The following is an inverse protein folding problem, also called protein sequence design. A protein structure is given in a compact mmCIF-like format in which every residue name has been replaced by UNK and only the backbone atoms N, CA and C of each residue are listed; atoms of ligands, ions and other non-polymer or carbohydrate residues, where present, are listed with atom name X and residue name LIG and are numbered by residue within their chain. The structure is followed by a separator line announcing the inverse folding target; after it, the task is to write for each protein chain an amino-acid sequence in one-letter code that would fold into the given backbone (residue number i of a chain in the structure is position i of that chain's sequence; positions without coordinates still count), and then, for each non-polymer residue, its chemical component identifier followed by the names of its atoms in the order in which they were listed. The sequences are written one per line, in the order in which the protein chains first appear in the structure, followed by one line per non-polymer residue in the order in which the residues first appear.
data_IF_648324181924
#
_entry.id   IF_648324181924
#
_cell.length_a   1.000
_cell.length_b   1.000
_cell.length_c   1.000
_cell.angle_alpha   90.00
_cell.angle_beta   90.00
_cell.angle_gamma   90.00
#
_symmetry.space_group_name_H-M   'P 1'
#
loop_
_entity.id
_entity.type
_entity.pdbx_description
1 polymer ?
#
# COMPACT_ATOMS: atom_id res chain seq x y z
N UNK A 1 12.94 23.67 -0.43
CA UNK A 1 13.08 22.46 0.94
C UNK A 1 11.94 22.95 1.57
N UNK A 2 10.71 21.82 1.81
CA UNK A 2 10.04 21.85 2.74
C UNK A 2 10.08 21.35 3.88
N UNK A 3 10.69 22.51 4.99
CA UNK A 3 10.99 22.63 6.18
C UNK A 3 9.83 21.55 6.74
N UNK A 4 9.74 20.34 7.96
CA UNK A 4 8.68 20.06 8.60
C UNK A 4 9.31 20.31 9.93
N UNK A 5 8.02 21.33 10.55
CA UNK A 5 8.05 21.58 11.97
C UNK A 5 7.20 20.25 12.43
N UNK A 6 6.98 20.26 13.58
CA UNK A 6 6.58 19.17 14.14
C UNK A 6 6.11 19.12 15.80
N UNK A 7 4.83 18.77 16.28
CA UNK A 7 4.88 18.76 17.63
C UNK A 7 3.81 17.64 18.18
N UNK A 8 3.96 17.04 19.45
CA UNK A 8 3.54 16.09 20.13
C UNK A 8 2.17 16.86 20.91
N UNK A 9 1.30 16.37 20.96
CA UNK A 9 -0.27 17.12 21.44
C UNK A 9 -0.59 16.04 21.85
N UNK A 10 -1.66 16.05 22.61
CA UNK A 10 -2.30 15.57 24.08
C UNK A 10 -2.09 13.72 24.31
N UNK A 11 -0.40 14.15 24.54
CA UNK A 11 0.08 12.94 24.72
C UNK A 11 0.23 11.55 23.99
N UNK A 12 -0.22 11.33 22.82
CA UNK A 12 -0.33 10.68 21.61
C UNK A 12 -0.55 10.93 20.60
N UNK A 13 -0.67 12.12 19.72
CA UNK A 13 -0.76 12.79 18.41
C UNK A 13 0.46 13.32 18.34
N UNK A 14 1.08 13.22 16.72
CA UNK A 14 2.26 14.23 16.14
C UNK A 14 1.13 14.80 14.95
N UNK A 15 1.62 16.12 15.42
CA UNK A 15 1.16 16.97 13.95
C UNK A 15 2.20 17.33 13.31
N UNK A 16 2.28 17.88 12.35
CA UNK A 16 3.33 18.41 11.02
C UNK A 16 2.75 20.34 11.45
N UNK A 17 4.24 20.95 10.73
CA UNK A 17 3.59 22.24 10.26
C UNK A 17 4.41 22.39 8.78
N UNK A 18 4.11 23.07 7.96
CA UNK A 18 4.45 23.17 5.94
C UNK A 18 3.53 24.48 5.84
N UNK A 19 4.47 25.46 5.74
CA UNK A 19 4.00 26.91 5.18
C UNK A 19 2.99 27.27 6.06
N UNK A 20 2.81 27.16 7.47
CA UNK A 20 2.17 27.59 8.53
C UNK A 20 0.56 26.95 8.69
N UNK A 21 0.48 25.99 7.61
CA UNK A 21 -0.62 25.08 7.52
C UNK A 21 -0.50 23.94 8.39
N UNK A 22 -1.21 23.37 9.83
CA UNK A 22 -1.29 22.17 10.50
C UNK A 22 -1.85 21.02 9.89
N UNK A 23 -1.08 19.87 9.70
CA UNK A 23 -1.68 18.45 9.63
C UNK A 23 -1.44 17.58 10.84
N UNK A 24 -2.29 16.53 10.29
CA UNK A 24 -2.39 15.22 11.39
C UNK A 24 -1.25 14.15 10.84
N UNK A 25 -0.05 13.62 11.43
CA UNK A 25 0.92 12.60 10.64
C UNK A 25 0.38 11.42 11.40
N UNK A 26 0.35 11.28 12.48
CA UNK A 26 -0.64 10.22 13.00
C UNK A 26 -0.48 10.16 14.57
N UNK A 27 -0.88 8.79 14.87
CA UNK A 27 -0.94 9.00 16.54
C UNK A 27 0.14 7.22 16.75
N UNK A 28 0.30 7.68 18.14
CA UNK A 28 1.36 6.98 18.36
C UNK A 28 0.86 5.30 19.26
N UNK A 29 1.10 4.35 18.53
CA UNK A 29 0.52 2.79 19.08
C UNK A 29 1.52 2.12 19.50
N UNK A 30 0.95 1.48 20.71
CA UNK A 30 2.21 -0.02 21.03
C UNK A 30 1.95 -0.82 19.87
N UNK A 31 3.13 -1.46 19.96
CA UNK A 31 2.79 -2.99 19.27
C UNK A 31 3.81 -3.90 19.58
N UNK A 32 3.76 -5.32 19.85
CA UNK A 32 4.60 -6.96 20.11
C UNK A 32 5.58 -5.61 20.94
N UNK A 33 5.60 -5.27 21.79
CA UNK A 33 6.62 -4.42 22.68
C UNK A 33 7.31 -3.23 22.21
N UNK A 34 7.27 -2.96 21.23
CA UNK A 34 7.88 -1.63 20.55
C UNK A 34 6.65 -0.95 20.34
N UNK A 35 6.59 0.54 19.30
CA UNK A 35 5.45 1.95 19.48
C UNK A 35 6.17 2.00 18.12
N UNK A 36 4.93 2.83 17.89
CA UNK A 36 4.94 3.70 16.20
C UNK A 36 4.02 4.32 16.08
N UNK A 37 4.05 4.95 14.88
CA UNK A 37 2.80 5.90 14.25
C UNK A 37 2.03 5.07 13.27
N UNK A 38 0.45 5.58 13.59
CA UNK A 38 -0.11 5.27 12.85
C UNK A 38 -1.36 6.07 12.45
N UNK A 39 -1.20 6.16 11.01
CA UNK A 39 -2.59 7.36 10.60
C UNK A 39 -3.58 6.78 9.80
N UNK A 40 -4.67 6.24 10.26
CA UNK A 40 -6.13 6.28 9.33
C UNK A 40 -7.03 6.80 9.38
N UNK A 41 -7.07 8.02 10.25
CA UNK A 41 -8.15 9.58 9.99
C UNK A 41 -7.53 10.18 8.65
N UNK A 42 -8.66 10.38 7.79
CA UNK A 42 -9.23 11.75 6.87
C UNK A 42 -10.26 10.99 6.70
N UNK A 43 -10.61 12.12 4.93
CA UNK A 43 -11.91 12.38 4.20
C UNK A 43 -11.93 11.60 3.32
N UNK A 44 -12.84 11.42 2.76
CA UNK A 44 -13.44 11.02 1.53
C UNK A 44 -12.78 11.10 0.43
N UNK A 45 -12.13 12.42 0.51
CA UNK A 45 -11.57 13.31 -0.83
C UNK A 45 -9.71 12.91 -0.72
N UNK A 46 -9.57 12.65 0.53
CA UNK A 46 -8.55 12.32 0.58
C UNK A 46 -8.30 10.35 0.50
N UNK A 47 -9.17 9.85 0.11
CA UNK A 47 -9.11 8.29 -0.19
C UNK A 47 -9.51 7.81 -1.73
N UNK A 48 -8.32 6.61 -2.10
CA UNK A 48 -8.92 5.90 -3.37
C UNK A 48 -10.04 6.13 -3.81
N UNK A 49 -10.21 6.38 -4.95
CA UNK A 49 -11.71 6.38 -6.10
C UNK A 49 -11.70 6.14 -7.06
N UNK A 50 -11.69 4.24 -7.39
CA UNK A 50 -11.88 4.02 -8.84
C UNK A 50 -12.16 4.41 -9.35
N UNK A 51 -13.52 5.27 -9.03
CA UNK A 51 -14.12 6.00 -10.59
C UNK A 51 -13.58 7.12 -11.14
N UNK A 52 -12.52 7.67 -10.43
CA UNK A 52 -11.64 9.15 -10.73
C UNK A 52 -10.54 8.23 -11.60
N UNK A 53 -10.49 6.64 -11.49
CA UNK A 53 -9.03 6.20 -12.26
C UNK A 53 -9.55 5.01 -13.45
N UNK A 54 -11.16 5.27 -13.47
CA UNK A 54 -11.75 3.95 -14.58
C UNK A 54 -11.09 4.80 -16.01
N UNK A 55 -11.22 5.85 -16.37
CA UNK A 55 -10.76 6.28 -17.99
C UNK A 55 -9.55 5.82 -18.15
N UNK A 56 -8.23 5.58 -17.26
CA UNK A 56 -6.86 5.27 -17.12
C UNK A 56 -6.71 3.66 -17.44
N UNK A 57 -7.62 3.27 -16.70
CA UNK A 57 -6.73 1.98 -15.84
C UNK A 57 -8.08 0.90 -15.76
N UNK A 58 -9.20 1.21 -16.59
CA UNK A 58 -10.62 0.40 -17.27
C UNK A 58 -11.12 -0.34 -15.65
N UNK A 59 -11.16 -1.75 -15.64
CA UNK A 59 -11.83 -2.67 -14.76
C UNK A 59 -10.88 -2.71 -13.58
N UNK A 60 -9.35 -3.00 -14.18
CA UNK A 60 -8.08 -2.80 -12.78
C UNK A 60 -8.43 -1.47 -11.83
N UNK A 61 -8.98 -0.39 -12.31
CA UNK A 61 -9.61 0.51 -10.87
C UNK A 61 -10.63 -0.04 -9.84
N UNK A 62 -11.27 -0.89 -10.59
CA UNK A 62 -12.38 -1.33 -9.81
C UNK A 62 -12.05 -2.70 -9.23
N UNK A 63 -11.11 -3.62 -9.89
CA UNK A 63 -10.70 -4.56 -9.32
C UNK A 63 -9.66 -4.73 -8.02
N UNK A 64 -8.87 -3.59 -7.66
CA UNK A 64 -7.92 -3.34 -6.61
C UNK A 64 -8.45 -2.92 -5.27
N UNK A 65 -10.53 -1.94 -5.50
CA UNK A 65 -10.87 -1.35 -4.98
C UNK A 65 -11.11 -2.09 -3.14
N UNK A 66 -11.79 -3.17 -3.40
CA UNK A 66 -12.32 -3.71 -2.35
C UNK A 66 -10.74 -3.98 -1.23
N UNK A 67 -9.63 -4.43 -1.83
CA UNK A 67 -8.02 -4.52 -1.47
C UNK A 67 -7.91 -3.07 -0.86
N UNK A 68 -7.97 -1.61 -1.70
CA UNK A 68 -7.84 -0.58 -0.87
C UNK A 68 -8.72 -0.52 0.27
N UNK A 69 -10.06 -0.62 0.15
CA UNK A 69 -10.68 -0.01 1.31
C UNK A 69 -10.36 -1.21 1.99
N UNK A 70 -9.76 -2.25 2.51
CA UNK A 70 -9.46 -3.11 3.74
C UNK A 70 -8.40 -2.71 4.36
N UNK A 71 -7.66 -2.07 3.28
CA UNK A 71 -6.25 -1.67 3.97
C UNK A 71 -6.65 0.05 4.52
N UNK A 72 -7.61 0.66 4.69
CA UNK A 72 -8.36 1.49 4.51
C UNK A 72 -8.24 2.77 3.86
N UNK A 73 -7.58 2.66 2.49
CA UNK A 73 -7.92 3.49 1.49
C UNK A 73 -7.42 4.75 1.19
N UNK A 74 -6.71 5.47 2.59
CA UNK A 74 -6.25 6.61 2.14
C UNK A 74 -5.09 6.55 1.60
N UNK A 75 -5.00 7.91 1.40
CA UNK A 75 -3.16 8.21 0.24
C UNK A 75 -2.27 8.33 1.24
N UNK A 76 -2.42 8.71 2.50
CA UNK A 76 -1.54 8.90 3.70
C UNK A 76 -1.65 7.82 4.72
N UNK A 77 -2.70 6.85 4.33
CA UNK A 77 -2.54 5.54 5.65
C UNK A 77 -0.69 5.35 5.83
N UNK A 78 -0.90 5.25 7.68
CA UNK A 78 0.77 5.56 7.88
C UNK A 78 0.46 3.79 8.66
N UNK A 79 1.41 3.36 9.11
CA UNK A 79 1.89 2.00 9.98
C UNK A 79 3.23 2.35 10.09
N UNK A 80 3.84 2.15 11.51
CA UNK A 80 5.42 2.56 11.55
C UNK A 80 5.86 1.17 12.83
N UNK A 81 4.69 0.54 13.37
CA UNK A 81 5.02 0.06 14.48
C UNK A 81 5.22 -1.46 14.09
N UNK A 82 5.26 -2.27 13.35
CA UNK A 82 5.50 -3.53 12.86
C UNK A 82 6.98 -3.65 12.48
N UNK A 83 6.99 -5.07 11.95
CA UNK A 83 7.99 -5.75 11.24
C UNK A 83 8.86 -5.05 10.03
N UNK A 84 7.61 -4.46 9.44
CA UNK A 84 7.98 -3.55 8.19
C UNK A 84 8.39 -2.42 8.83
N UNK A 85 8.47 -1.54 9.65
CA UNK A 85 9.07 -0.05 10.59
C UNK A 85 8.35 0.43 9.54
N UNK A 86 7.98 0.84 7.93
CA UNK A 86 7.70 1.42 7.50
C UNK A 86 6.11 1.27 6.88
N UNK A 87 5.17 1.42 6.63
CA UNK A 87 4.23 0.53 5.78
C UNK A 87 3.01 2.10 5.47
N UNK A 88 2.92 2.71 3.99
CA UNK A 88 2.39 3.62 3.76
C UNK A 88 1.94 3.49 2.20
N UNK A 89 0.62 4.37 1.91
CA UNK A 89 -0.02 4.62 0.59
C UNK A 89 -1.63 3.78 0.71
N UNK A 90 -2.05 4.19 0.47
CA UNK A 90 -3.94 3.85 0.25
C UNK A 90 -3.65 1.70 0.23
N UNK A 91 -2.30 1.55 -0.30
CA UNK A 91 -2.71 0.08 -0.43
C UNK A 91 -1.40 -0.66 0.31
N UNK A 92 -1.18 0.18 1.28
CA UNK A 92 -0.24 -0.28 2.66
C UNK A 92 1.16 -0.82 2.49
N UNK A 93 1.97 0.14 0.96
CA UNK A 93 3.22 -0.47 0.56
C UNK A 93 4.48 -0.66 1.89
N UNK A 94 4.99 -1.87 1.93
CA UNK A 94 6.00 -2.11 2.86
C UNK A 94 7.02 -1.91 2.90
N UNK A 95 8.20 -1.24 3.80
CA UNK A 95 9.23 -0.86 3.18
C UNK A 95 10.25 -1.67 3.27
N UNK A 96 10.26 -3.10 3.93
CA UNK A 96 10.88 -4.15 4.40
C UNK A 96 10.50 -5.00 2.93
N UNK A 97 10.46 -4.43 2.05
CA UNK A 97 10.48 -5.83 0.61
C UNK A 97 11.14 -5.61 -0.36
N UNK A 98 12.37 -5.86 -0.30
CA UNK A 98 13.59 -5.73 -1.59
C UNK A 98 12.58 -6.09 -3.04
N UNK A 99 12.86 -4.88 -3.54
CA UNK A 99 12.06 -4.69 -4.80
C UNK A 99 10.60 -3.96 -4.68
N UNK A 100 10.12 -3.99 -3.83
CA UNK A 100 8.88 -4.25 -3.41
C UNK A 100 8.11 -3.03 -3.50
N UNK A 101 6.65 -3.13 -3.19
CA UNK A 101 5.87 -1.83 -3.93
C UNK A 101 6.18 -0.27 -3.14
N UNK A 102 7.01 -0.55 -2.06
CA UNK A 102 7.40 0.53 -1.45
C UNK A 102 8.55 1.54 -1.83
N UNK A 103 9.22 0.10 -2.24
CA UNK A 103 10.98 0.64 -3.40
C UNK A 103 10.56 1.44 -4.76
N UNK A 104 9.72 0.93 -5.14
CA UNK A 104 8.99 0.90 -6.52
C UNK A 104 8.42 2.93 -6.51
N UNK A 105 8.07 2.53 -5.32
CA UNK A 105 7.27 3.88 -5.10
C UNK A 105 7.90 5.14 -4.80
N UNK A 106 9.16 4.97 -3.61
CA UNK A 106 9.90 6.00 -3.49
C UNK A 106 10.74 6.28 -4.70
N UNK A 107 10.78 5.33 -5.46
CA UNK A 107 11.59 5.25 -6.74
C UNK A 107 10.75 6.38 -7.90
N UNK A 108 9.81 6.17 -7.77
CA UNK A 108 8.79 6.96 -8.98
C UNK A 108 8.39 8.23 -8.38
N UNK A 109 8.03 8.36 -6.86
CA UNK A 109 8.17 9.45 -6.30
C UNK A 109 9.17 10.60 -6.56
N UNK A 110 10.33 9.83 -6.50
CA UNK A 110 12.34 10.67 -6.61
C UNK A 110 12.30 11.19 -8.17
N UNK A 111 11.43 10.77 -9.19
CA UNK A 111 11.09 11.37 -10.28
C UNK A 111 10.02 12.14 -10.89
N UNK A 112 9.43 12.71 -9.63
CA UNK A 112 8.83 13.58 -9.48
C UNK A 112 8.57 15.18 -9.16
N UNK A 113 8.50 16.38 -9.83
CA UNK A 113 8.83 17.43 -9.65
C UNK A 113 9.13 18.29 -8.31
N UNK A 114 8.24 17.68 -7.37
CA UNK A 114 8.30 18.17 -6.05
C UNK A 114 9.26 17.42 -5.51
N UNK A 115 9.81 16.20 -5.56
CA UNK A 115 10.74 15.20 -5.21
C UNK A 115 12.29 15.95 -4.20
N UNK A 116 12.93 17.14 -4.76
CA UNK A 116 13.59 17.58 -4.18
C UNK A 116 13.10 18.73 -3.15
N UNK A 117 11.61 19.07 -3.15
CA UNK A 117 10.89 19.72 -2.10
C UNK A 117 11.07 18.60 -1.23
N UNK A 118 10.51 17.63 -1.21
CA UNK A 118 10.27 16.81 0.40
C UNK A 118 11.70 15.96 0.79
N UNK A 119 12.32 15.60 -0.03
CA UNK A 119 13.63 14.55 0.01
C UNK A 119 15.06 15.25 -1.08
N UNK A 120 15.51 15.80 -0.14
CA UNK A 120 16.71 16.91 -1.12
C UNK A 120 17.61 15.89 -0.71
N UNK A 121 17.75 14.64 -0.20
CA UNK A 121 18.95 14.52 0.50
C UNK A 121 18.58 12.92 -0.48
N UNK A 122 17.63 12.80 -1.16
CA UNK A 122 17.45 10.97 -2.01
C UNK A 122 17.55 11.38 -3.49
N UNK A 123 18.25 10.80 -4.03
CA UNK A 123 17.89 10.77 -5.30
C UNK A 123 18.00 9.31 -5.72
N UNK A 124 17.70 9.10 -7.41
CA UNK A 124 18.28 7.58 -8.47
C UNK A 124 19.55 7.76 -8.64
N UNK A 125 20.42 6.57 -8.35
CA UNK A 125 21.38 6.50 -8.82
C UNK A 125 21.65 5.16 -9.43
N UNK A 126 22.03 4.58 -10.38
CA UNK A 126 22.35 3.66 -11.37
C UNK A 126 20.81 2.70 -10.79
N UNK A 127 19.53 3.46 -11.15
CA UNK A 127 18.76 2.62 -10.74
C UNK A 127 18.41 2.16 -9.27
N UNK A 128 19.53 2.78 -8.61
CA UNK A 128 18.75 2.73 -6.57
C UNK A 128 18.80 3.61 -5.82
N UNK A 129 17.90 3.69 -4.72
CA UNK A 129 17.72 4.92 -3.79
C UNK A 129 19.09 4.87 -3.01
N UNK A 130 19.41 6.03 -3.38
CA UNK A 130 20.68 6.91 -2.48
C UNK A 130 20.26 7.94 -1.85
N UNK A 131 20.69 8.07 -0.36
CA UNK A 131 21.07 9.19 0.19
C UNK A 131 22.73 10.31 -0.15
N UNK A 132 21.88 11.55 -0.66
CA UNK A 132 23.72 12.44 -0.45
C UNK A 132 23.31 12.87 1.33
N UNK A 133 25.16 12.33 1.33
CA UNK A 133 25.52 12.85 2.90
C UNK A 133 26.60 13.34 2.97
N UNK A 134 27.16 14.50 4.57
CA UNK A 134 28.50 14.59 4.06
C UNK A 134 29.83 13.92 3.81
N UNK A 135 29.25 12.99 4.03
CA UNK A 135 30.21 11.91 3.82
C UNK A 135 30.40 10.74 2.79
N UNK A 136 29.30 11.23 1.69
CA UNK A 136 29.20 10.57 0.51
C UNK A 136 27.95 10.27 0.21
N UNK A 137 27.85 9.02 -0.65
CA UNK A 137 26.87 8.31 -1.48
C UNK A 137 26.31 7.24 -0.61
N UNK A 138 25.41 7.22 -0.03
CA UNK A 138 24.85 5.85 0.61
C UNK A 138 23.51 5.59 -0.21
N UNK A 139 23.11 4.13 -0.67
CA UNK A 139 22.90 2.60 -1.17
C UNK A 139 21.95 2.42 -0.20
N UNK A 140 21.04 2.62 -0.32
CA UNK A 140 19.38 2.40 0.64
C UNK A 140 18.83 0.95 0.61
N UNK A 141 19.16 0.68 -0.70
CA UNK A 141 18.51 -0.29 -0.98
C UNK A 141 19.25 -1.46 -2.21
N UNK A 142 18.94 -2.92 -2.04
CA UNK A 142 19.46 -3.70 -2.93
C UNK A 142 18.13 -4.75 -3.66
N UNK A 143 18.15 -5.79 -4.14
CA UNK A 143 17.89 -6.58 -4.92
C UNK A 143 17.58 -7.85 -3.28
N UNK A 144 18.34 -7.53 -2.21
CA UNK A 144 18.22 -8.55 -1.45
C UNK A 144 17.86 -8.11 0.28
N UNK A 145 17.95 -6.73 0.58
CA UNK A 145 17.94 -6.06 1.55
C UNK A 145 17.47 -4.41 0.99
N UNK A 146 16.52 -3.90 2.26
CA UNK A 146 16.08 -2.50 2.67
C UNK A 146 16.71 -1.89 3.81
N UNK A 147 17.44 -2.85 4.49
CA UNK A 147 17.36 -2.39 5.88
C UNK A 147 18.53 -0.54 5.96
N UNK A 148 18.70 -0.52 5.14
CA UNK A 148 19.31 0.62 5.39
C UNK A 148 17.90 2.07 4.80
N UNK A 149 17.30 1.56 4.05
CA UNK A 149 15.96 2.22 3.74
C UNK A 149 15.11 2.27 4.56
N UNK A 150 14.98 1.22 5.77
CA UNK A 150 13.92 1.25 6.91
C UNK A 150 14.86 2.11 7.74
N UNK A 151 16.34 2.23 8.32
CA UNK A 151 16.81 3.11 8.79
C UNK A 151 16.70 4.49 8.51
N UNK A 152 16.50 4.78 7.37
CA UNK A 152 16.63 6.10 6.73
C UNK A 152 15.09 6.39 6.86
N UNK A 153 13.97 5.82 6.78
CA UNK A 153 12.29 6.03 7.25
C UNK A 153 12.19 5.95 8.45
N UNK A 154 12.11 4.65 9.56
CA UNK A 154 12.34 4.79 11.13
C UNK A 154 13.37 3.96 11.87
N UNK A 155 13.98 4.29 12.28
CA UNK A 155 15.36 3.91 12.66
C UNK A 155 15.54 3.00 13.90
N UNK A 156 14.08 2.66 14.00
CA UNK A 156 14.14 1.70 15.34
C UNK A 156 12.00 1.64 15.69
N UNK A 157 11.85 0.50 16.31
CA UNK A 157 10.56 -0.03 16.68
C UNK A 157 10.82 0.39 18.18
N UNK A 158 11.41 0.89 18.84
CA UNK A 158 11.80 0.70 20.32
C UNK A 158 10.90 2.26 21.03
N UNK A 159 11.42 3.42 20.24
CA UNK A 159 10.51 4.46 21.03
C UNK A 159 10.17 5.25 18.89
N UNK A 160 9.53 6.15 19.27
CA UNK A 160 9.07 6.88 18.37
C UNK A 160 10.19 8.46 18.40
N UNK A 161 10.79 7.74 17.48
CA UNK A 161 12.14 9.08 16.84
C UNK A 161 11.96 10.03 15.82
N UNK A 162 12.33 10.86 16.33
CA UNK A 162 12.08 12.22 15.52
C UNK A 162 12.28 12.28 14.06
N UNK A 163 13.23 11.12 13.05
CA UNK A 163 13.33 10.78 12.10
C UNK A 163 12.30 10.24 11.30
N UNK A 164 11.52 8.95 12.39
CA UNK A 164 10.22 8.81 11.97
C UNK A 164 8.89 9.73 11.90
N UNK A 165 8.87 10.36 12.54
CA UNK A 165 7.95 11.37 12.81
C UNK A 165 8.53 12.37 11.41
N UNK A 166 9.32 12.94 11.14
CA UNK A 166 9.79 13.99 10.01
C UNK A 166 9.46 12.95 8.29
N UNK A 167 9.74 11.79 8.03
CA UNK A 167 9.80 11.34 7.28
C UNK A 167 8.03 10.75 7.14
N UNK A 168 7.64 10.24 8.51
CA UNK A 168 5.95 10.29 7.75
C UNK A 168 5.70 11.42 7.27
N UNK A 169 5.63 12.38 8.10
CA UNK A 169 4.99 13.72 7.80
C UNK A 169 5.42 14.64 6.50
N UNK A 170 6.35 14.17 5.81
CA UNK A 170 6.84 14.05 4.22
C UNK A 170 5.82 14.13 3.66
N UNK A 171 5.99 12.16 3.54
CA UNK A 171 5.17 11.70 3.15
C UNK A 171 3.32 11.94 2.98
N UNK A 172 3.28 12.20 4.67
CA UNK A 172 1.61 12.62 4.49
C UNK A 172 1.21 14.06 4.10
N UNK A 173 1.79 14.80 4.41
CA UNK A 173 1.58 16.11 3.45
C UNK A 173 2.28 16.15 1.95
N UNK A 174 3.02 15.07 1.37
CA UNK A 174 3.13 15.14 0.45
C UNK A 174 1.86 14.49 -0.63
N UNK A 175 1.28 13.29 0.15
CA UNK A 175 0.34 12.63 -0.45
C UNK A 175 -1.19 13.33 -0.29
N UNK A 176 -1.15 14.34 0.78
CA UNK A 176 -2.47 14.90 1.05
C UNK A 176 -2.54 16.08 -0.37
N UNK A 177 -1.56 16.51 -0.35
CA UNK A 177 -1.31 18.36 -1.10
C UNK A 177 -1.10 17.84 -2.64
N UNK A 178 -0.22 16.72 -3.33
CA UNK A 178 -0.38 16.49 -4.71
C UNK A 178 -0.96 15.60 -5.06
N UNK A 179 -1.77 16.12 -6.42
CA UNK A 179 -2.24 15.14 -7.11
C UNK A 179 -1.21 13.86 -8.04
N UNK A 180 -0.20 14.40 -8.27
CA UNK A 180 1.05 13.52 -8.81
C UNK A 180 1.62 12.66 -7.81
N UNK A 181 1.42 12.83 -6.94
CA UNK A 181 1.60 11.86 -6.11
C UNK A 181 0.93 10.26 -5.99
N UNK A 182 -0.14 11.29 -5.52
CA UNK A 182 -1.65 10.12 -5.61
C UNK A 182 -1.57 9.54 -6.47
N UNK A 183 -1.61 9.85 -7.99
CA UNK A 183 -1.62 9.00 -9.20
C UNK A 183 -0.32 8.20 -9.22
N UNK A 184 0.64 8.57 -8.58
CA UNK A 184 2.24 7.68 -8.43
C UNK A 184 1.69 6.29 -7.76
N UNK A 185 0.98 6.40 -6.36
CA UNK A 185 0.45 5.63 -5.71
C UNK A 185 -0.68 4.71 -6.33
N UNK A 186 -1.41 5.08 -7.47
CA UNK A 186 -2.33 3.87 -7.79
C UNK A 186 -2.00 3.48 -8.92
N UNK A 187 -1.02 4.23 -10.00
CA UNK A 187 -0.73 3.62 -11.26
C UNK A 187 0.05 2.19 -10.60
N UNK A 188 1.15 2.54 -9.48
CA UNK A 188 1.89 1.07 -9.20
C UNK A 188 1.34 0.47 -8.50
N UNK A 189 0.29 0.43 -7.74
CA UNK A 189 -1.01 -0.32 -6.94
C UNK A 189 -1.37 -1.55 -8.76
N UNK A 190 -2.37 -0.56 -9.71
CA UNK A 190 -2.32 -1.27 -10.33
C UNK A 190 -1.37 -2.17 -11.31
N UNK A 191 -0.56 -1.60 -11.59
CA UNK A 191 0.70 -2.14 -11.92
C UNK A 191 1.52 -3.83 -11.58
N UNK A 192 1.61 -3.68 -10.21
CA UNK A 192 1.65 -4.44 -9.36
C UNK A 192 0.66 -5.90 -9.17
N UNK A 193 -0.74 -5.71 -8.81
CA UNK A 193 -1.60 -6.28 -9.39
C UNK A 193 -1.72 -6.69 -10.35
N UNK A 194 -1.63 -6.33 -11.89
CA UNK A 194 -1.56 -6.79 -13.06
C UNK A 194 -0.51 -8.06 -13.14
N UNK A 195 0.98 -7.59 -12.56
CA UNK A 195 1.54 -8.14 -12.68
C UNK A 195 1.74 -9.53 -11.61
N UNK A 196 1.09 -9.30 -10.75
CA UNK A 196 1.15 -10.23 -9.62
C UNK A 196 -0.08 -11.16 -10.02
N UNK A 197 -1.43 -11.01 -10.44
CA UNK A 197 -2.30 -11.90 -11.32
C UNK A 197 -1.54 -12.77 -12.37
N UNK A 198 -0.47 -12.30 -13.23
CA UNK A 198 0.28 -13.40 -14.19
C UNK A 198 0.60 -14.73 -13.03
N UNK A 199 1.52 -13.76 -12.26
CA UNK A 199 2.16 -15.56 -11.31
C UNK A 199 1.21 -16.12 -10.58
N UNK A 200 -0.02 -15.01 -9.70
CA UNK A 200 -1.12 -16.24 -9.51
C UNK A 200 -1.98 -16.80 -10.63
N UNK A 201 -2.20 -16.43 -11.55
CA UNK A 201 -2.77 -17.15 -12.55
C UNK A 201 -1.89 -18.67 -12.78
N UNK A 202 -0.90 -18.82 -13.29
CA UNK A 202 -0.26 -19.79 -13.59
C UNK A 202 0.05 -20.45 -11.82
N UNK A 203 0.11 -20.05 -10.95
CA UNK A 203 0.46 -20.29 -9.40
C UNK A 203 -0.98 -21.39 -9.00
N UNK A 204 -2.17 -20.68 -9.56
CA UNK A 204 -3.55 -20.97 -8.72
C UNK A 204 -4.19 -21.90 -9.82
N UNK A 205 -4.01 -21.91 -10.79
CA UNK A 205 -4.89 -22.38 -12.63
C UNK A 205 -6.03 -21.61 -12.93
N UNK A 206 -5.89 -20.21 -12.89
CA UNK A 206 -7.18 -18.90 -12.66
C UNK A 206 -7.33 -19.13 -14.15
N UNK A 207 -6.85 -19.54 -15.13
CA UNK A 207 -7.63 -19.14 -16.54
C UNK A 207 -9.24 -19.51 -16.77
N UNK A 208 -10.00 -18.82 -16.83
CA UNK A 208 -11.48 -19.01 -16.84
C UNK A 208 -12.27 -18.96 -15.90
N UNK A 209 -11.47 -18.61 -14.28
CA UNK A 209 -11.98 -18.15 -13.26
C UNK A 209 -12.56 -16.64 -12.73
N UNK A 210 -13.63 -16.74 -12.31
CA UNK A 210 -14.13 -15.49 -12.25
C UNK A 210 -13.41 -14.46 -11.64
N UNK A 211 -13.80 -13.26 -12.12
CA UNK A 211 -12.98 -11.83 -11.54
C UNK A 211 -13.10 -12.05 -9.95
N UNK A 212 -14.02 -11.97 -9.02
CA UNK A 212 -14.39 -12.33 -7.82
C UNK A 212 -13.49 -13.20 -6.99
N UNK A 213 -13.13 -14.24 -7.83
CA UNK A 213 -11.90 -15.53 -6.90
C UNK A 213 -11.13 -15.22 -7.27
N UNK A 214 -10.47 -14.30 -8.52
CA UNK A 214 -9.44 -13.69 -8.63
C UNK A 214 -9.05 -12.72 -7.94
N UNK A 215 -9.58 -12.12 -6.85
CA UNK A 215 -9.70 -11.01 -6.75
C UNK A 215 -9.31 -11.29 -5.03
N UNK A 216 -10.04 -12.55 -4.16
CA UNK A 216 -10.10 -12.77 -2.93
C UNK A 216 -8.54 -13.20 -2.83
N UNK A 217 -8.00 -14.03 -3.62
CA UNK A 217 -6.49 -14.53 -4.31
C UNK A 217 -5.61 -13.51 -4.01
N UNK A 218 -6.04 -12.24 -4.82
CA UNK A 218 -4.57 -11.30 -4.93
C UNK A 218 -4.54 -10.64 -3.67
N UNK A 219 -5.99 -10.61 -3.32
CA UNK A 219 -6.15 -9.69 -1.61
C UNK A 219 -5.48 -10.47 -0.28
N UNK A 220 -5.74 -12.22 -0.57
CA UNK A 220 -4.68 -12.85 0.59
C UNK A 220 -3.45 -12.56 0.35
N UNK A 221 -2.83 -12.91 -1.10
CA UNK A 221 -1.49 -12.49 -1.68
C UNK A 221 -0.70 -11.10 -1.07
N UNK A 222 -1.38 -10.23 -1.30
CA UNK A 222 -1.15 -8.79 -0.67
C UNK A 222 -0.83 -8.77 0.29
N UNK A 223 -1.99 -8.69 1.64
CA UNK A 223 -2.04 -8.67 2.47
C UNK A 223 -0.99 -10.03 3.04
N UNK A 224 -1.23 -11.32 2.67
CA UNK A 224 -0.10 -12.46 3.43
C UNK A 224 -0.92 -13.26 4.34
N UNK A 225 -2.27 -13.66 4.61
CA UNK A 225 -3.11 -13.97 5.49
C UNK A 225 -2.87 -15.95 5.27
N UNK A 226 -2.74 -16.28 3.89
CA UNK A 226 -2.47 -17.89 4.12
C UNK A 226 -1.54 -17.77 3.29
N UNK A 227 -0.98 -18.98 3.40
CA UNK A 227 -0.24 -20.44 2.72
C UNK A 227 -0.90 -20.42 1.47
N UNK A 228 -0.08 -21.10 0.36
CA UNK A 228 -0.57 -21.78 -1.07
C UNK A 228 -1.24 -22.93 -0.81
N UNK A 229 -0.97 -23.72 0.39
CA UNK A 229 -1.71 -25.16 0.07
C UNK A 229 -3.31 -24.49 0.90
N UNK A 230 -3.21 -23.70 1.66
CA UNK A 230 -4.78 -23.25 2.01
C UNK A 230 -4.71 -22.65 0.59
N UNK A 231 -4.84 -21.49 0.05
CA UNK A 231 -5.90 -21.33 -1.08
C UNK A 231 -6.06 -22.28 -2.15
N UNK A 232 -4.96 -23.43 -2.58
CA UNK A 232 -5.77 -24.21 -3.42
C UNK A 232 -6.58 -25.21 -2.96
N UNK A 233 -6.42 -25.51 -1.19
CA UNK A 233 -7.25 -26.26 -0.80
C UNK A 233 -9.06 -25.70 -0.49
N UNK A 234 -9.67 -23.90 -0.34
CA UNK A 234 -10.06 -23.62 -0.40
C UNK A 234 -10.93 -23.38 -2.29
N UNK A 235 -9.60 -23.42 -3.28
CA UNK A 235 -10.21 -23.71 -4.61
C UNK A 235 -10.72 -25.16 -5.19
N UNK A 236 -10.95 -25.56 -4.37
CA UNK A 236 -11.49 -27.29 -4.19
C UNK A 236 -12.75 -27.68 -3.75
N UNK A 237 -12.75 -26.20 -2.81
CA UNK A 237 -14.21 -26.61 -2.06
C UNK A 237 -15.62 -26.78 -3.32
N UNK A 238 -16.71 -26.81 -2.07
CA UNK A 238 -17.56 -26.75 -3.43
C UNK A 238 -18.57 -25.14 -4.24
N UNK A 239 -17.91 -24.44 -2.60
CA UNK A 239 -17.90 -22.82 -2.81
C UNK A 239 -16.72 -22.06 -3.01
N UNK A 240 -15.52 -22.27 -3.92
CA UNK A 240 -14.27 -21.34 -3.93
C UNK A 240 -14.33 -20.24 -3.10
N UNK A 241 -15.66 -18.92 -3.55
CA UNK A 241 -15.27 -17.67 -3.14
C UNK A 241 -15.51 -17.62 -1.68
N UNK A 242 -16.43 -18.63 -1.17
CA UNK A 242 -16.63 -18.11 0.13
C UNK A 242 -15.60 -19.26 0.83
N UNK A 243 -14.88 -20.08 0.84
CA UNK A 243 -13.87 -20.55 1.17
C UNK A 243 -12.99 -19.78 1.40
N UNK A 244 -12.47 -19.22 0.21
CA UNK A 244 -11.84 -18.20 0.35
C UNK A 244 -11.93 -17.11 0.83
N UNK A 245 -12.85 -16.64 1.40
CA UNK A 245 -13.46 -15.16 2.43
C UNK A 245 -13.21 -15.63 3.47
N UNK A 246 -13.43 -16.79 3.69
CA UNK A 246 -13.19 -17.64 5.18
C UNK A 246 -11.73 -17.54 5.34
N UNK A 247 -11.17 -17.66 4.69
CA UNK A 247 -9.19 -17.08 5.10
C UNK A 247 -9.20 -16.35 5.76
N UNK A 248 -8.66 -16.65 7.22
CA UNK A 248 -7.97 -15.58 7.95
C UNK A 248 -9.23 -15.23 9.45
N UNK A 249 -10.43 -15.50 9.58
CA UNK A 249 -10.85 -15.92 10.82
C UNK A 249 -10.05 -16.91 11.51
N UNK A 250 -10.39 -16.19 12.99
CA UNK A 250 -11.13 -15.37 13.58
C UNK A 250 -9.97 -13.94 13.38
N UNK A 251 -9.00 -14.20 13.25
CA UNK A 251 -7.70 -12.96 13.14
C UNK A 251 -7.61 -12.16 12.73
N UNK A 252 -8.08 -12.16 10.94
CA UNK A 252 -8.36 -10.70 10.56
C UNK A 252 -10.01 -10.72 10.03
N UNK A 253 -10.97 -10.69 11.01
CA UNK A 253 -11.94 -10.81 10.73
C UNK A 253 -12.44 -9.22 10.33
N UNK A 254 -12.06 -8.40 11.14
CA UNK A 254 -12.77 -6.83 10.34
C UNK A 254 -12.26 -6.63 9.03
N UNK A 255 -11.18 -6.92 8.64
CA UNK A 255 -11.17 -6.83 7.30
C UNK A 255 -11.76 -7.79 6.40
N UNK A 256 -12.06 -8.97 6.47
CA UNK A 256 -12.95 -9.84 5.70
C UNK A 256 -14.56 -9.19 5.61
N UNK A 257 -15.05 -8.25 6.95
CA UNK A 257 -16.42 -7.96 6.61
C UNK A 257 -16.13 -6.77 5.97
N UNK A 258 -15.16 -6.08 5.29
CA UNK A 258 -15.06 -5.09 4.57
C UNK A 258 -14.53 -5.57 3.00
N UNK A 259 -13.80 -6.52 2.91
CA UNK A 259 -14.25 -7.16 1.76
C UNK A 259 -15.30 -7.67 0.83
N UNK A 260 -15.63 -8.47 2.28
CA UNK A 260 -17.67 -8.89 1.46
C UNK A 260 -18.42 -7.86 1.39
N UNK A 261 -18.49 -6.67 2.03
CA UNK A 261 -19.44 -5.70 1.36
C UNK A 261 -18.26 -4.78 0.76
N UNK A 262 -17.60 -4.74 0.15
CA UNK A 262 -17.40 -3.89 -0.99
C UNK A 262 -17.44 -5.05 -2.06
N UNK A 263 -17.47 -6.29 -1.97
CA UNK A 263 -17.34 -7.26 -3.23
C UNK A 263 -18.67 -7.07 -3.44
N UNK A 264 -19.85 -7.17 -2.52
CA UNK A 264 -21.35 -7.45 -2.81
C UNK A 264 -21.09 -6.30 -3.50
N UNK A 265 -21.32 -5.02 -3.26
CA UNK A 265 -21.92 -3.90 -3.73
C UNK A 265 -20.86 -3.71 -5.25
N UNK A 266 -19.94 -4.48 -5.60
CA UNK A 266 -19.32 -4.17 -6.59
C UNK A 266 -20.26 -5.19 -7.49
N UNK A 267 -20.51 -6.17 -6.92
CA UNK A 267 -21.44 -7.38 -7.44
C UNK A 267 -22.68 -6.95 -8.11
N UNK A 268 -23.62 -6.31 -6.95
CA UNK A 268 -24.88 -5.09 -7.10
C UNK A 268 -24.70 -4.69 -8.20
N UNK A 269 -23.89 -3.58 -7.95
CA UNK A 269 -23.38 -2.31 -9.19
C UNK A 269 -23.03 -3.28 -10.61
N UNK A 270 -22.91 -4.88 -10.78
CA UNK A 270 -22.47 -5.12 -12.10
C UNK A 270 -21.34 -5.10 -12.45
N UNK A 271 -20.61 -5.29 -11.30
CA UNK A 271 -18.86 -4.70 -12.07
C UNK A 271 -18.27 -5.70 -11.96
N UNK A 272 -17.99 -6.61 -10.81
CA UNK A 272 -17.63 -8.08 -10.26
C UNK A 272 -18.62 -8.99 -10.60
N UNK A 273 -18.50 -9.96 -11.10
CA UNK A 273 -18.81 -11.29 -11.62
C UNK A 273 -19.45 -11.17 -13.29
N UNK A 274 -18.97 -10.28 -13.97
CA UNK A 274 -19.00 -10.29 -14.84
C UNK A 274 -17.83 -10.64 -16.21
N UNK A 275 -16.36 -10.68 -15.38
CA UNK A 275 -15.47 -11.20 -15.94
C UNK A 275 -14.78 -12.21 -15.84
N UNK A 276 -13.81 -13.03 -16.41
CA UNK A 276 -12.92 -14.33 -16.14
C UNK A 276 -11.35 -13.51 -16.28
N UNK A 277 -10.60 -14.40 -15.90
CA UNK A 277 -9.11 -14.02 -16.39
C UNK A 277 -8.96 -15.10 -17.11
N UNK A 278 -8.07 -14.08 -18.31
CA UNK A 278 -7.67 -14.83 -19.04
C UNK A 278 -5.86 -15.07 -19.21
N UNK A 279 -5.34 -15.80 -19.35
CA UNK A 279 -3.88 -16.27 -19.07
C UNK A 279 -3.49 -16.05 -20.73
N UNK A 280 -3.98 -15.95 -21.32
CA UNK A 280 -3.53 -15.88 -22.92
C UNK A 280 -3.45 -14.26 -23.33
N UNK A 281 -4.74 -13.10 -22.48
CA UNK A 281 -4.41 -12.15 -22.80
C UNK A 281 -3.69 -11.48 -21.51
N UNK A 282 -3.37 -12.01 -20.35
CA UNK A 282 -3.07 -11.40 -19.18
C UNK A 282 -3.77 -10.26 -18.84
N UNK A 283 -5.14 -10.60 -18.79
CA UNK A 283 -6.34 -9.73 -18.25
C UNK A 283 -7.24 -10.27 -17.89
N UNK A 284 -8.21 -9.35 -17.64
CA UNK A 284 -9.59 -9.80 -17.66
C UNK A 284 -10.61 -9.39 -18.78
N UNK A 285 -11.23 -10.44 -18.92
CA UNK A 285 -12.07 -10.57 -20.51
C UNK A 285 -13.70 -10.70 -20.01
N UNK A 286 -14.64 -10.29 -20.61
CA UNK A 286 -15.93 -10.08 -20.66
C UNK A 286 -16.09 -12.18 -20.58
N UNK A 287 -17.49 -12.52 -19.14
CA UNK A 287 -17.40 -13.84 -19.66
C UNK A 287 -18.19 -14.53 -20.81
#
# INVERSE_FOLDING_TARGET
MKIVGFSLEQGNKYFGRIDGARFFIGSRVPFEGGKGLMNIVGTAVQKYNRADFRSTYGFWADFIHPTAMAEGALYHTLNTYDRARFTFSFLQYAAHVPNGDFVTYVKALLQLPMASEYFPDLRIEDGRIVRIANEGIIILESDTSTERLLDYFNPSLREIEDTEVIQAAKLVHWAQNDPANRLAQVDIGIRHFQTKMVEYAARYALDGQPDTVCLVIADIRHQGRATSATILAALQSANPLKALLDIGEPRFHQRLLVLRREINRLIEEGILGTKKYSTAKKDFVNL
#
